data_IF_536370264076
#
_entry.id   IF_536370264076
#
_cell.length_a   1.000
_cell.length_b   1.000
_cell.length_c   1.000
_cell.angle_alpha   90.00
_cell.angle_beta   90.00
_cell.angle_gamma   90.00
#
_symmetry.space_group_name_H-M   'P 1'
#
loop_
_entity.id
_entity.type
_entity.pdbx_description
1 polymer ?
#
# COMPACT_ATOMS: atom_id res chain seq x y z
N UNK A 1 14.75 33.31 35.26
CA UNK A 1 13.25 33.21 34.64
C UNK A 1 13.22 31.58 34.32
N UNK A 2 12.63 30.86 35.32
CA UNK A 2 12.35 29.71 35.30
C UNK A 2 11.19 29.41 34.15
N UNK A 3 11.35 28.31 33.25
CA UNK A 3 10.84 28.17 32.00
C UNK A 3 10.11 26.92 32.29
N UNK A 4 8.82 26.76 32.84
CA UNK A 4 8.20 25.74 33.64
C UNK A 4 7.23 25.22 32.34
N UNK A 5 7.84 24.19 31.44
CA UNK A 5 7.02 23.88 30.36
C UNK A 5 5.88 22.85 31.17
N UNK A 6 5.06 23.07 30.41
CA UNK A 6 3.21 22.29 31.00
C UNK A 6 4.12 20.75 30.81
N UNK A 7 3.32 20.49 32.08
CA UNK A 7 3.39 19.09 32.51
C UNK A 7 2.29 18.45 31.82
N UNK A 8 2.82 17.43 30.61
CA UNK A 8 1.76 17.06 30.39
C UNK A 8 1.06 15.79 31.27
N UNK A 9 -0.01 16.41 31.84
CA UNK A 9 -0.58 15.02 32.56
C UNK A 9 -1.07 13.95 32.12
N UNK A 10 -1.33 12.92 32.91
CA UNK A 10 -1.81 11.33 32.28
C UNK A 10 -2.93 11.47 32.28
N UNK A 11 -3.84 12.27 32.05
CA UNK A 11 -5.04 12.52 31.77
C UNK A 11 -5.09 13.28 29.95
N UNK A 12 -4.27 13.52 29.45
CA UNK A 12 -4.40 13.64 28.46
C UNK A 12 -3.48 12.69 27.04
N UNK A 13 -3.81 11.80 27.83
CA UNK A 13 -2.83 10.55 26.49
C UNK A 13 -4.64 9.68 25.98
N UNK A 14 -5.29 10.36 26.07
CA UNK A 14 -6.55 10.15 24.82
C UNK A 14 -5.41 10.19 23.50
N UNK A 15 -5.06 9.33 23.06
CA UNK A 15 -4.08 8.52 22.08
C UNK A 15 -4.93 9.57 20.90
N UNK A 16 -4.27 10.03 19.49
CA UNK A 16 -4.51 10.63 18.19
C UNK A 16 -5.65 9.25 17.80
N UNK A 17 -6.68 9.50 17.35
CA UNK A 17 -7.16 8.33 16.82
C UNK A 17 -6.38 8.19 15.47
N UNK A 18 -6.99 6.80 15.47
CA UNK A 18 -6.02 5.95 14.48
C UNK A 18 -5.90 6.12 13.12
N UNK A 19 -6.60 6.90 12.40
CA UNK A 19 -6.29 7.98 11.02
C UNK A 19 -5.10 8.73 11.11
N UNK A 20 -4.97 9.37 12.57
CA UNK A 20 -3.69 10.41 12.48
C UNK A 20 -2.32 9.72 13.03
N UNK A 21 -2.60 8.87 13.70
CA UNK A 21 -1.55 8.09 14.38
C UNK A 21 -1.26 7.31 12.91
N UNK A 22 -1.80 6.90 12.21
CA UNK A 22 -1.10 6.17 11.44
C UNK A 22 -0.50 7.26 10.08
N UNK A 23 -0.73 8.86 9.89
CA UNK A 23 -0.92 9.52 8.84
C UNK A 23 0.48 9.97 9.22
N UNK A 24 1.02 10.20 10.90
CA UNK A 24 2.02 10.34 11.36
C UNK A 24 3.14 9.64 11.48
N UNK A 25 2.86 7.85 11.33
CA UNK A 25 3.62 6.82 11.50
C UNK A 25 4.13 6.81 9.71
N UNK A 26 3.47 7.29 8.80
CA UNK A 26 3.29 7.58 7.36
C UNK A 26 4.43 8.38 6.74
N UNK A 27 4.20 9.71 8.00
CA UNK A 27 5.33 10.72 7.54
C UNK A 27 6.25 10.38 7.83
N UNK A 28 6.53 9.94 8.80
CA UNK A 28 8.31 9.38 9.74
C UNK A 28 8.81 8.53 9.00
N UNK A 29 7.94 7.78 7.96
CA UNK A 29 8.41 6.60 7.56
C UNK A 29 9.14 7.43 6.04
N UNK A 30 8.31 8.29 5.50
CA UNK A 30 8.64 8.96 4.44
C UNK A 30 9.91 9.55 4.59
N UNK A 31 10.16 10.78 5.64
CA UNK A 31 11.35 10.66 5.85
C UNK A 31 12.44 10.50 6.43
N UNK A 32 12.63 9.29 7.53
CA UNK A 32 13.66 8.43 7.68
C UNK A 32 13.34 6.58 7.68
N UNK A 33 12.70 6.32 6.75
CA UNK A 33 12.11 5.34 6.88
C UNK A 33 13.32 4.14 6.78
N UNK A 34 14.10 4.55 6.09
CA UNK A 34 15.04 3.25 5.61
C UNK A 34 16.25 3.32 7.00
N UNK A 35 16.38 4.54 7.63
CA UNK A 35 16.62 4.29 8.91
C UNK A 35 15.79 3.23 10.08
N UNK A 36 14.60 3.50 9.78
CA UNK A 36 13.63 2.69 10.88
C UNK A 36 13.68 1.16 10.11
N UNK A 37 13.72 1.17 9.26
CA UNK A 37 14.19 -0.42 8.98
C UNK A 37 15.19 -1.39 8.92
N UNK A 38 16.58 -0.10 9.03
CA UNK A 38 18.00 -1.07 9.12
C UNK A 38 17.89 -0.92 10.62
N UNK A 39 17.49 -0.36 11.50
CA UNK A 39 17.74 -0.12 12.87
C UNK A 39 16.59 -0.87 13.10
N UNK A 40 15.72 -1.86 13.02
CA UNK A 40 14.51 -2.75 13.02
C UNK A 40 13.35 -2.47 13.86
N UNK A 41 13.48 -0.92 14.04
CA UNK A 41 12.49 0.22 14.76
C UNK A 41 11.05 -0.31 14.67
N UNK A 42 10.66 -0.33 15.58
CA UNK A 42 9.05 -0.83 15.24
C UNK A 42 7.58 0.10 14.90
N UNK A 43 8.56 1.45 14.90
CA UNK A 43 7.35 2.13 13.55
C UNK A 43 8.26 2.30 12.28
N UNK A 44 9.01 1.11 11.94
CA UNK A 44 9.38 0.64 10.53
C UNK A 44 7.91 -0.21 9.88
N UNK A 45 7.34 0.99 8.67
CA UNK A 45 6.12 0.30 8.10
C UNK A 45 6.72 -1.26 7.26
N UNK A 46 6.05 -2.07 7.69
CA UNK A 46 6.64 -3.54 6.99
C UNK A 46 5.54 -3.58 5.42
N UNK A 47 5.78 -3.85 4.00
CA UNK A 47 4.63 -3.57 3.40
C UNK A 47 3.81 -4.72 3.24
N UNK A 48 2.39 -4.19 3.06
CA UNK A 48 1.43 -5.06 3.05
C UNK A 48 0.15 -4.42 2.52
N UNK A 49 -0.36 -5.40 1.74
CA UNK A 49 -1.76 -5.12 1.46
C UNK A 49 -3.12 -4.89 2.12
N UNK A 50 -4.00 -3.96 1.82
CA UNK A 50 -4.79 -3.71 3.53
C UNK A 50 -6.54 -3.68 2.44
N UNK A 51 -7.52 -3.90 2.68
CA UNK A 51 -9.06 -3.38 2.53
C UNK A 51 -9.63 -3.00 3.58
N UNK A 52 -10.20 -1.84 3.36
CA UNK A 52 -10.76 -0.92 4.53
C UNK A 52 -10.34 -0.55 5.85
N UNK A 53 -8.58 -0.31 5.93
CA UNK A 53 -7.84 0.12 6.46
C UNK A 53 -7.56 -1.59 6.89
N UNK A 54 -7.54 -2.36 7.07
CA UNK A 54 -7.10 -3.61 7.37
C UNK A 54 -5.98 -4.50 6.96
N UNK A 55 -4.88 -5.02 7.61
CA UNK A 55 -4.31 -5.38 6.58
C UNK A 55 -4.91 -7.04 6.29
N UNK A 56 -4.39 -7.35 5.32
CA UNK A 56 -5.15 -8.63 4.46
C UNK A 56 -4.00 -9.49 5.21
N UNK A 57 -4.34 -10.93 5.48
CA UNK A 57 -3.81 -12.16 5.52
C UNK A 57 -3.62 -12.50 4.36
N UNK A 58 -2.44 -13.00 3.32
CA UNK A 58 -2.60 -13.25 1.82
C UNK A 58 -2.95 -15.00 2.28
N UNK A 59 -3.98 -15.81 2.94
CA UNK A 59 -4.04 -16.98 2.54
C UNK A 59 -5.55 -16.91 1.91
N UNK A 60 -5.97 -17.94 1.14
CA UNK A 60 -7.11 -18.16 0.81
C UNK A 60 -8.32 -18.29 1.69
N UNK A 61 -8.17 -19.46 2.56
CA UNK A 61 -9.34 -19.55 3.27
C UNK A 61 -9.73 -17.91 4.23
N UNK A 62 -8.39 -17.37 4.54
CA UNK A 62 -8.69 -15.99 5.25
C UNK A 62 -9.39 -14.97 4.49
N UNK A 63 -9.07 -15.20 3.31
CA UNK A 63 -9.60 -13.75 2.00
C UNK A 63 -10.92 -14.30 1.70
N UNK A 64 -11.30 -15.51 1.29
CA UNK A 64 -12.67 -15.60 1.67
C UNK A 64 -13.82 -15.11 2.62
N UNK A 65 -13.40 -15.43 3.93
CA UNK A 65 -14.06 -14.69 4.81
C UNK A 65 -14.04 -12.87 4.78
N UNK A 66 -12.87 -12.68 4.73
CA UNK A 66 -12.81 -11.08 4.19
C UNK A 66 -13.18 -10.20 3.10
N UNK A 67 -13.14 -11.13 2.29
CA UNK A 67 -13.54 -10.45 1.20
C UNK A 67 -14.76 -11.12 0.03
N UNK A 68 -15.79 -11.64 0.47
CA UNK A 68 -16.98 -12.44 0.30
C UNK A 68 -17.02 -12.49 -0.99
N UNK A 69 -17.27 -10.67 -1.82
CA UNK A 69 -17.79 -10.51 -3.07
C UNK A 69 -16.28 -10.01 -3.61
N UNK A 70 -15.08 -11.07 -3.55
CA UNK A 70 -13.77 -10.44 -4.01
C UNK A 70 -14.21 -11.60 -5.58
N UNK A 71 -14.25 -10.21 -6.81
CA UNK A 71 -14.10 -10.03 -7.58
C UNK A 71 -12.83 -10.71 -8.62
N UNK A 72 -12.87 -11.54 -9.96
CA UNK A 72 -11.76 -11.75 -10.25
C UNK A 72 -11.03 -10.48 -11.19
N UNK A 73 -11.48 -9.40 -10.92
CA UNK A 73 -10.47 -7.92 -11.39
C UNK A 73 -10.32 -7.31 -9.97
N UNK A 74 -8.83 -7.31 -9.53
CA UNK A 74 -8.19 -6.24 -8.61
C UNK A 74 -7.90 -5.02 -9.08
N UNK A 75 -7.81 -3.84 -8.12
CA UNK A 75 -7.30 -2.51 -8.27
C UNK A 75 -6.65 -2.20 -7.30
N UNK A 76 -5.50 -2.37 -8.00
CA UNK A 76 -4.12 -2.07 -6.32
C UNK A 76 -4.02 -0.52 -6.66
N UNK A 77 -4.15 -0.29 -5.16
CA UNK A 77 -4.27 1.78 -5.29
C UNK A 77 -2.40 1.49 -4.42
N UNK A 78 -1.54 2.27 -5.07
CA UNK A 78 -0.65 2.78 -4.90
C UNK A 78 0.24 4.36 -4.09
N UNK A 79 -0.09 4.24 -2.68
CA UNK A 79 0.14 6.00 -1.95
C UNK A 79 1.51 6.74 -2.48
N UNK A 80 1.10 8.24 -2.39
CA UNK A 80 2.40 8.75 -2.55
C UNK A 80 3.56 8.92 -1.37
N UNK A 81 4.75 9.41 -1.81
CA UNK A 81 5.91 9.70 -0.39
C UNK A 81 4.90 10.50 0.85
N UNK A 82 5.49 9.94 2.02
CA UNK A 82 4.79 10.74 3.06
C UNK A 82 3.08 10.55 3.11
N UNK A 83 3.04 9.36 2.46
CA UNK A 83 1.25 9.23 2.91
C UNK A 83 1.19 7.34 2.77
N UNK A 84 -0.16 7.15 3.18
CA UNK A 84 -0.51 5.82 3.64
C UNK A 84 -2.04 5.64 2.75
N UNK A 85 -2.50 4.37 3.14
CA UNK A 85 -3.56 3.75 2.18
C UNK A 85 -4.78 4.37 2.68
N UNK A 86 -5.00 4.80 3.69
CA UNK A 86 -6.25 5.90 4.08
C UNK A 86 -6.07 7.11 3.62
N UNK A 87 -5.21 8.20 2.66
CA UNK A 87 -5.49 8.96 2.21
C UNK A 87 -6.56 8.53 0.94
N UNK A 88 -6.38 7.50 0.16
CA UNK A 88 -7.43 7.36 -0.61
C UNK A 88 -9.08 7.84 -0.53
N UNK A 89 -9.19 7.54 0.87
CA UNK A 89 -10.48 8.30 1.58
C UNK A 89 -10.52 10.07 1.68
N UNK A 90 -11.26 10.66 1.52
CA UNK A 90 -11.36 11.82 1.45
C UNK A 90 -12.55 12.77 1.31
N UNK A 91 -13.03 13.33 2.62
CA UNK A 91 -14.24 14.28 2.53
C UNK A 91 -15.79 12.76 2.88
N UNK A 92 -15.14 11.60 3.14
CA UNK A 92 -16.16 10.19 3.56
C UNK A 92 -16.46 9.87 1.80
N UNK A 93 -15.61 10.20 0.56
CA UNK A 93 -15.57 9.44 -0.45
C UNK A 93 -14.59 8.30 -0.48
N UNK A 94 -14.34 7.16 -0.80
CA UNK A 94 -13.29 6.51 -1.42
C UNK A 94 -13.30 6.32 -2.79
N UNK A 95 -12.26 7.27 -3.33
CA UNK A 95 -11.39 6.58 -4.45
C UNK A 95 -11.38 5.62 -5.28
N UNK A 96 -10.79 4.99 -4.75
CA UNK A 96 -10.59 2.64 -4.16
C UNK A 96 -11.79 2.31 -4.99
N UNK A 97 -13.33 2.27 -4.07
CA UNK A 97 -14.48 2.11 -3.67
C UNK A 97 -15.18 2.73 -4.96
N UNK A 98 -14.79 3.84 -4.95
CA UNK A 98 -15.80 4.43 -6.30
C UNK A 98 -15.91 3.68 -7.63
N UNK A 99 -14.24 3.69 -8.11
CA UNK A 99 -13.61 3.21 -9.04
C UNK A 99 -13.88 1.80 -9.92
N UNK A 100 -13.89 0.73 -7.92
CA UNK A 100 -14.26 -0.62 -7.79
C UNK A 100 -15.43 -0.66 -8.61
N UNK A 101 -16.50 0.21 -7.84
CA UNK A 101 -18.18 -0.14 -8.06
C UNK A 101 -18.53 0.19 -9.58
N UNK A 102 -17.70 1.21 -10.35
CA UNK A 102 -18.00 1.52 -11.33
C UNK A 102 -17.95 0.34 -12.43
N UNK A 103 -16.53 -0.30 -12.21
CA UNK A 103 -15.91 -1.18 -13.27
C UNK A 103 -15.69 -2.02 -12.90
N UNK A 104 -16.45 -2.75 -11.80
CA UNK A 104 -16.30 -4.31 -11.05
C UNK A 104 -15.00 -5.15 -10.52
N UNK A 105 -14.45 -4.07 -10.32
CA UNK A 105 -12.79 -4.29 -9.55
C UNK A 105 -12.98 -4.51 -7.73
N UNK A 106 -12.53 -5.25 -7.25
CA UNK A 106 -12.14 -5.37 -5.72
C UNK A 106 -10.99 -4.45 -5.58
N UNK A 107 -11.13 -3.56 -4.57
CA UNK A 107 -9.82 -2.88 -4.69
C UNK A 107 -9.11 -2.78 -3.31
N UNK A 108 -7.91 -2.83 -3.55
CA UNK A 108 -6.59 -3.77 -1.67
C UNK A 108 -6.10 -2.33 -2.22
N UNK A 109 -5.38 -1.97 -1.22
CA UNK A 109 -4.70 -0.90 -0.71
C UNK A 109 -3.55 -1.17 -0.79
N UNK A 110 -1.92 -0.51 -1.30
CA UNK A 110 -0.63 -0.56 -0.61
C UNK A 110 -0.23 -0.10 0.40
N UNK A 111 -0.04 -0.74 1.69
CA UNK A 111 0.58 0.32 2.84
C UNK A 111 1.83 -0.47 2.71
N UNK A 112 2.63 1.02 2.74
CA UNK A 112 4.62 0.38 2.32
C UNK A 112 5.50 1.42 2.92
N UNK A 113 6.13 1.09 3.74
CA UNK A 113 7.56 2.53 3.98
C UNK A 113 7.82 3.05 2.79
N UNK A 114 7.77 4.11 2.46
CA UNK A 114 7.51 5.14 1.40
C UNK A 114 8.69 5.92 1.39
N UNK A 115 9.92 6.24 2.64
CA UNK A 115 11.17 6.53 2.94
C UNK A 115 12.31 5.24 1.99
N UNK A 116 12.02 4.19 2.24
CA UNK A 116 12.44 2.98 1.42
C UNK A 116 12.65 3.80 -0.48
N UNK A 117 14.04 3.18 -0.86
CA UNK A 117 13.83 3.37 -2.75
C UNK A 117 13.25 2.37 -3.06
N UNK A 118 12.81 3.31 -4.28
CA UNK A 118 11.75 2.92 -5.35
C UNK A 118 12.02 1.25 -5.92
N UNK A 119 13.28 1.36 -6.29
CA UNK A 119 14.07 -0.80 -6.05
C UNK A 119 13.51 -1.09 -5.05
N UNK A 120 13.61 -1.14 -3.73
CA UNK A 120 13.75 -1.83 -2.57
C UNK A 120 11.83 -2.20 -2.61
N UNK A 121 10.93 -1.11 -2.53
CA UNK A 121 10.00 -1.29 -2.73
C UNK A 121 9.39 -1.70 -3.84
N UNK A 122 9.63 -1.22 -5.33
CA UNK A 122 9.08 -2.17 -6.11
C UNK A 122 9.70 -4.11 -6.31
N UNK A 123 10.60 -4.62 -5.73
CA UNK A 123 11.68 -5.80 -5.83
C UNK A 123 10.52 -6.65 -4.50
N UNK A 124 10.09 -6.17 -3.55
CA UNK A 124 8.88 -6.53 -2.68
C UNK A 124 7.92 -6.25 -2.76
N UNK A 125 7.54 -5.58 -3.60
CA UNK A 125 5.96 -5.53 -4.28
C UNK A 125 5.88 -6.53 -5.21
N UNK A 126 6.84 -6.96 -6.24
CA UNK A 126 6.67 -7.40 -6.71
C UNK A 126 6.24 -9.02 -7.07
N UNK A 127 6.68 -9.53 -4.88
CA UNK A 127 6.66 -10.65 -4.70
C UNK A 127 5.50 -10.63 -3.59
N UNK A 128 4.70 -9.87 -3.43
CA UNK A 128 3.43 -9.58 -2.69
C UNK A 128 2.42 -9.57 -3.53
N UNK A 129 2.58 -9.12 -5.06
CA UNK A 129 1.74 -9.62 -6.09
C UNK A 129 1.63 -11.01 -6.18
N UNK A 130 2.72 -11.70 -6.47
CA UNK A 130 2.87 -13.36 -6.56
C UNK A 130 1.83 -14.03 -5.52
N UNK A 131 2.16 -13.83 -4.24
CA UNK A 131 1.32 -13.90 -3.14
C UNK A 131 -0.13 -13.70 -2.98
N UNK A 132 -0.52 -12.44 -3.83
CA UNK A 132 -1.88 -12.09 -4.06
C UNK A 132 -2.45 -13.04 -5.08
N UNK A 133 -1.83 -13.07 -6.15
CA UNK A 133 -2.49 -14.18 -7.05
C UNK A 133 -2.75 -15.61 -6.57
N UNK A 134 -1.88 -15.89 -5.88
CA UNK A 134 -2.09 -17.50 -5.07
C UNK A 134 -3.50 -17.27 -4.31
N UNK A 135 -3.36 -16.36 -3.47
CA UNK A 135 -4.07 -15.93 -1.86
C UNK A 135 -5.47 -15.66 -2.47
N UNK A 136 -5.46 -14.97 -3.92
CA UNK A 136 -7.36 -14.42 -3.80
C UNK A 136 -8.07 -15.70 -4.07
N UNK A 137 -9.34 -15.07 -3.38
CA UNK A 137 -10.43 -16.07 -3.41
C UNK A 137 -11.07 -16.88 -4.53
N UNK A 138 -11.15 -16.21 -5.95
CA UNK A 138 -11.16 -16.64 -7.39
C UNK A 138 -10.08 -16.29 -8.05
N UNK A 139 -10.07 -16.86 -9.30
CA UNK A 139 -8.96 -16.53 -10.20
C UNK A 139 -9.26 -15.66 -10.96
N UNK A 140 -7.72 -14.53 -10.62
CA UNK A 140 -7.62 -13.10 -10.92
C UNK A 140 -7.77 -13.40 -12.84
N UNK A 141 -8.48 -12.72 -13.16
CA UNK A 141 -8.31 -12.81 -14.44
C UNK A 141 -7.53 -10.64 -15.03
N UNK A 142 -8.25 -10.18 -14.36
CA UNK A 142 -7.27 -8.16 -14.47
C UNK A 142 -7.07 -7.98 -13.05
N UNK A 143 -5.96 -7.27 -13.55
CA UNK A 143 -5.06 -6.63 -12.22
C UNK A 143 -4.80 -5.40 -13.36
N UNK A 144 -5.18 -4.48 -12.27
CA UNK A 144 -5.23 -2.72 -12.72
C UNK A 144 -3.71 -2.32 -11.40
N UNK A 145 -3.01 -1.75 -11.81
CA UNK A 145 -2.54 -0.92 -10.70
C UNK A 145 -2.39 0.46 -11.06
N UNK A 146 -2.85 1.39 -9.81
CA UNK A 146 -2.85 2.57 -9.44
C UNK A 146 -2.03 3.49 -8.89
N UNK A 147 -0.87 3.69 -9.21
CA UNK A 147 0.35 4.17 -8.31
C UNK A 147 -0.75 6.34 -8.30
N UNK A 148 0.09 6.81 -7.31
CA UNK A 148 -0.46 8.54 -6.84
C UNK A 148 1.33 8.46 -6.96
N UNK A 149 1.92 9.81 -7.52
CA UNK A 149 2.76 10.41 -7.56
C UNK A 149 4.07 9.07 -7.05
N UNK A 150 5.19 8.82 -6.07
CA UNK A 150 6.00 8.05 -6.28
C UNK A 150 5.71 6.80 -6.30
N UNK A 151 4.10 6.52 -6.11
CA UNK A 151 3.63 5.32 -6.65
C UNK A 151 3.11 4.56 -7.20
N UNK A 152 3.34 5.46 -8.44
CA UNK A 152 3.18 5.01 -9.83
C UNK A 152 4.51 4.67 -10.37
N UNK A 153 6.21 5.34 -9.58
CA UNK A 153 7.37 4.61 -9.40
C UNK A 153 7.55 3.42 -8.94
N UNK A 154 6.88 3.18 -7.90
CA UNK A 154 6.77 1.74 -7.20
C UNK A 154 6.37 0.64 -8.30
N UNK A 155 4.78 0.91 -8.75
CA UNK A 155 4.40 -0.14 -9.47
C UNK A 155 5.38 -0.24 -10.79
N UNK A 156 6.00 0.63 -11.56
CA UNK A 156 6.66 0.64 -12.75
C UNK A 156 7.74 -0.31 -12.25
N UNK A 157 8.74 -0.22 -10.95
CA UNK A 157 9.52 -0.93 -10.33
C UNK A 157 9.36 -2.32 -10.37
N UNK A 158 8.58 -2.19 -9.63
CA UNK A 158 7.72 -3.82 -9.04
C UNK A 158 7.31 -4.63 -10.48
N UNK A 159 7.10 -3.89 -11.56
CA UNK A 159 6.70 -4.28 -12.72
C UNK A 159 8.82 -5.07 -13.53
N UNK A 160 8.98 -4.00 -13.73
CA UNK A 160 10.33 -4.31 -13.78
C UNK A 160 11.29 -5.30 -12.93
N UNK A 161 10.81 -5.43 -11.95
CA UNK A 161 12.07 -6.41 -10.92
C UNK A 161 10.98 -7.80 -11.22
N UNK A 162 9.85 -7.95 -11.33
CA UNK A 162 8.86 -8.97 -11.84
C UNK A 162 9.26 -9.31 -13.12
N UNK A 163 9.98 -8.89 -13.87
CA UNK A 163 10.25 -10.01 -15.46
C UNK A 163 11.80 -9.77 -15.31
N UNK A 164 12.42 -9.17 -14.41
CA UNK A 164 14.20 -9.56 -13.95
C UNK A 164 14.08 -10.88 -13.39
N UNK A 165 13.34 -11.18 -12.05
CA UNK A 165 13.45 -12.26 -11.10
C UNK A 165 12.55 -13.46 -12.07
N UNK A 166 11.85 -13.47 -12.73
CA UNK A 166 11.14 -14.37 -13.30
C UNK A 166 11.42 -15.63 -14.39
N UNK A 167 13.10 -14.70 -15.02
CA UNK A 167 12.84 -15.36 -16.66
C UNK A 167 11.82 -15.50 -17.28
N UNK A 168 10.47 -15.32 -17.06
CA UNK A 168 9.53 -15.03 -17.48
C UNK A 168 8.34 -16.06 -16.55
N UNK A 169 8.52 -16.36 -15.35
CA UNK A 169 8.23 -17.22 -14.27
C UNK A 169 7.44 -15.96 -13.45
N UNK A 170 7.26 -15.15 -13.70
CA UNK A 170 5.96 -14.73 -12.15
C UNK A 170 4.43 -14.66 -13.09
N UNK A 171 3.70 -14.88 -12.39
CA UNK A 171 2.59 -15.08 -13.25
C UNK A 171 1.31 -14.08 -12.86
N UNK A 172 1.66 -13.51 -12.05
CA UNK A 172 1.05 -11.95 -11.93
C UNK A 172 1.06 -11.33 -12.80
N UNK A 173 2.26 -10.72 -13.61
CA UNK A 173 2.91 -9.74 -14.95
C UNK A 173 1.84 -10.62 -16.15
N UNK A 174 1.21 -11.73 -16.33
CA UNK A 174 0.13 -11.80 -17.12
C UNK A 174 -1.18 -11.49 -17.01
N UNK A 175 -1.18 -11.32 -15.85
CA UNK A 175 -2.67 -10.69 -15.08
C UNK A 175 -2.74 -9.35 -15.34
N UNK A 176 -1.57 -7.89 -15.67
CA UNK A 176 -1.74 -6.67 -15.49
C UNK A 176 -2.01 -6.14 -16.76
N UNK A 177 -3.16 -5.67 -16.63
CA UNK A 177 -3.74 -4.96 -17.61
C UNK A 177 -3.43 -3.64 -17.58
N UNK A 178 -3.63 -2.86 -17.31
CA UNK A 178 -3.01 -1.52 -17.03
C UNK A 178 -1.74 -1.30 -16.06
N UNK A 179 -1.32 -0.03 -15.95
CA UNK A 179 -0.35 0.57 -15.00
C UNK A 179 -1.42 1.97 -15.23
N UNK A 180 -1.92 2.78 -14.49
CA UNK A 180 -2.24 3.90 -14.14
C UNK A 180 -1.50 4.80 -13.38
N UNK A 181 -0.47 6.34 -13.75
CA UNK A 181 -0.79 6.88 -12.95
C UNK A 181 -0.69 8.05 -12.89
N UNK A 182 -1.22 8.87 -11.34
CA UNK A 182 -1.64 9.99 -11.17
C UNK A 182 -0.41 10.98 -10.53
N UNK A 183 0.12 11.69 -11.38
CA UNK A 183 1.52 12.51 -10.62
C UNK A 183 2.35 11.96 -10.50
N UNK A 184 2.69 10.92 -10.68
CA UNK A 184 3.65 10.18 -10.97
C UNK A 184 5.24 11.29 -11.99
N UNK A 185 6.20 11.71 -11.13
CA UNK A 185 7.30 11.91 -11.64
C UNK A 185 8.00 11.03 -12.95
N UNK A 186 7.29 10.48 -14.40
CA UNK A 186 8.65 10.40 -14.99
C UNK A 186 9.68 10.26 -15.21
N UNK A 187 9.81 12.11 -15.45
CA UNK A 187 11.05 12.73 -15.54
C UNK A 187 11.70 13.51 -14.38
N UNK A 188 13.03 12.63 -14.06
CA UNK A 188 13.73 12.99 -13.24
C UNK A 188 14.86 13.72 -13.74
#
# INVERSE_FOLDING_TARGET
>A
FEWLGPTLTRADAGGLPRAEREAVVAALNGVVGDHLATTGNPLAIAMALRHEGRTLVLDRPTLRLRLPEATPRVLVLLHGLCMNDLQWQRDGHDHGAALARGAGYTPVYLHYNSGLSVSTNGRVLAQVMERLLDAWPVPIERLTLLGHSMGGLVARSALYHGVLASRGSLRWLARVDDLVSLGTPHQG
#
